data_IF_393908191243
#
_entry.id   IF_393908191243
#
_cell.length_a   1.000
_cell.length_b   1.000
_cell.length_c   1.000
_cell.angle_alpha   90.00
_cell.angle_beta   90.00
_cell.angle_gamma   90.00
#
_symmetry.space_group_name_H-M   'P 1'
#
loop_
_entity.id
_entity.type
_entity.pdbx_description
1 polymer ?
#
# COMPACT_ATOMS: atom_id res chain seq x y z
N UNK A 1 1.19 -7.20 -30.18
CA UNK A 1 1.51 -6.87 -29.03
C UNK A 1 1.15 -7.80 -27.73
N UNK A 2 1.73 -8.64 -26.79
CA UNK A 2 1.40 -8.81 -25.75
C UNK A 2 1.24 -7.93 -24.76
N UNK A 3 0.06 -7.54 -23.89
CA UNK A 3 0.22 -6.71 -22.77
C UNK A 3 1.24 -6.79 -21.83
N UNK A 4 2.04 -6.34 -21.12
CA UNK A 4 2.75 -6.81 -20.25
C UNK A 4 2.31 -7.68 -18.94
N UNK A 5 2.31 -8.36 -18.53
CA UNK A 5 2.27 -8.76 -17.45
C UNK A 5 1.80 -8.26 -16.29
N UNK A 6 1.10 -7.73 -15.20
CA UNK A 6 0.80 -6.88 -14.33
C UNK A 6 1.67 -7.26 -13.23
N UNK A 7 2.18 -6.72 -12.41
CA UNK A 7 2.65 -7.00 -10.67
C UNK A 7 1.34 -7.91 -10.25
N UNK A 8 0.23 -7.14 -9.86
CA UNK A 8 -0.87 -8.14 -9.47
C UNK A 8 -2.28 -7.90 -10.52
N UNK A 9 -2.53 -8.93 -10.03
CA UNK A 9 -4.21 -9.34 -10.75
C UNK A 9 -4.92 -10.23 -9.46
N UNK A 10 -5.82 -9.31 -9.56
CA UNK A 10 -7.00 -10.02 -8.72
C UNK A 10 -8.23 -10.72 -9.61
N UNK A 11 -8.81 -12.07 -10.11
CA UNK A 11 -9.63 -12.33 -10.40
C UNK A 11 -10.77 -13.43 -9.80
N UNK A 12 -11.89 -11.98 -10.16
CA UNK A 12 -13.04 -12.53 -9.31
C UNK A 12 -12.68 -13.15 -7.66
N UNK A 13 -11.82 -12.31 -6.95
CA UNK A 13 -11.29 -12.72 -5.90
C UNK A 13 -12.07 -12.47 -4.20
N UNK A 14 -13.16 -13.68 -3.74
CA UNK A 14 -13.92 -13.67 -2.40
C UNK A 14 -13.06 -13.81 -1.41
N UNK A 15 -13.31 -13.10 -0.23
CA UNK A 15 -12.91 -13.62 1.39
C UNK A 15 -13.71 -12.60 2.13
N UNK A 16 -13.92 -13.73 3.28
CA UNK A 16 -14.72 -14.07 4.53
C UNK A 16 -13.80 -13.90 5.69
N UNK A 17 -14.77 -13.53 6.91
CA UNK A 17 -14.23 -13.28 8.23
C UNK A 17 -14.96 -14.02 8.59
N UNK A 18 -15.02 -15.56 9.10
CA UNK A 18 -15.49 -16.59 9.24
C UNK A 18 -16.83 -16.97 8.17
N UNK A 19 -18.09 -16.59 8.78
CA UNK A 19 -19.26 -16.36 8.28
C UNK A 19 -19.62 -15.77 7.17
N UNK A 20 -19.03 -14.19 7.10
CA UNK A 20 -19.51 -13.24 6.55
C UNK A 20 -18.28 -12.89 5.66
N UNK A 21 -18.73 -13.16 4.34
CA UNK A 21 -18.14 -12.74 2.98
C UNK A 21 -17.90 -11.33 3.01
N UNK A 22 -16.96 -10.57 3.02
CA UNK A 22 -16.96 -9.11 2.46
C UNK A 22 -16.40 -8.70 1.15
N UNK A 23 -15.37 -9.72 0.34
CA UNK A 23 -15.26 -9.40 -1.05
C UNK A 23 -15.89 -10.50 -1.36
N UNK A 24 -16.56 -9.79 -2.99
CA UNK A 24 -17.38 -10.49 -3.10
C UNK A 24 -17.60 -10.35 -5.07
N UNK A 25 -16.35 -11.05 -5.43
CA UNK A 25 -15.96 -11.07 -6.99
C UNK A 25 -15.32 -10.01 -7.63
N UNK A 26 -14.01 -9.49 -6.60
CA UNK A 26 -12.82 -8.50 -6.83
C UNK A 26 -12.21 -8.78 -8.29
N UNK A 27 -12.49 -7.83 -9.29
CA UNK A 27 -11.46 -7.92 -10.37
C UNK A 27 -10.59 -6.61 -10.28
N UNK A 28 -8.86 -6.81 -9.80
CA UNK A 28 -8.33 -5.42 -10.21
C UNK A 28 -6.86 -5.82 -10.91
N UNK A 29 -6.36 -4.80 -11.10
CA UNK A 29 -5.05 -4.89 -12.10
C UNK A 29 -4.02 -3.67 -11.82
N UNK A 30 -2.95 -4.15 -11.08
CA UNK A 30 -1.87 -3.64 -11.18
C UNK A 30 -0.71 -3.44 -12.20
N UNK A 31 -0.85 -2.37 -12.99
CA UNK A 31 0.31 -2.58 -13.90
C UNK A 31 1.43 -2.56 -13.33
N UNK A 32 2.83 -2.87 -13.76
CA UNK A 32 4.36 -2.76 -13.14
C UNK A 32 4.78 -1.12 -13.41
N UNK A 33 4.92 -1.02 -12.42
CA UNK A 33 5.61 0.65 -12.33
C UNK A 33 4.59 1.57 -12.27
N UNK A 34 3.17 1.09 -11.99
CA UNK A 34 1.83 2.24 -11.75
C UNK A 34 1.82 2.37 -10.40
N UNK A 35 1.08 3.47 -10.40
CA UNK A 35 0.40 3.83 -8.74
C UNK A 35 -0.87 3.72 -9.19
N UNK A 36 -1.76 2.45 -8.43
CA UNK A 36 -3.57 2.43 -8.58
C UNK A 36 -3.59 2.51 -7.31
N UNK A 37 -4.68 3.80 -7.05
CA UNK A 37 -5.76 4.06 -6.03
C UNK A 37 -6.54 3.00 -5.94
N UNK A 38 -6.93 2.22 -4.95
CA UNK A 38 -8.20 1.57 -4.60
C UNK A 38 -8.72 2.72 -3.37
N UNK A 39 -10.15 3.20 -3.98
CA UNK A 39 -10.81 4.18 -3.45
C UNK A 39 -12.57 3.97 -2.85
N UNK A 40 -12.82 4.27 -2.02
CA UNK A 40 -14.40 3.65 -1.19
C UNK A 40 -14.56 3.97 -0.04
N UNK A 41 -15.91 4.23 0.52
CA UNK A 41 -16.30 4.30 1.64
C UNK A 41 -15.55 2.93 3.00
N UNK A 42 -15.54 3.30 4.09
CA UNK A 42 -15.15 2.50 5.34
C UNK A 42 -15.96 1.34 4.93
N UNK A 43 -15.64 0.10 5.09
CA UNK A 43 -16.17 -0.55 5.23
C UNK A 43 -16.51 -1.56 3.94
N UNK A 44 -16.07 -0.77 2.90
CA UNK A 44 -16.09 -0.90 1.59
C UNK A 44 -15.34 -2.63 1.16
N UNK A 45 -14.32 -2.91 1.60
CA UNK A 45 -13.55 -4.03 1.65
C UNK A 45 -12.02 -3.62 1.33
N UNK A 46 -11.73 -2.56 1.03
CA UNK A 46 -10.44 -2.01 1.04
C UNK A 46 -9.29 -2.95 1.25
N UNK A 47 -9.26 -2.82 2.80
CA UNK A 47 -8.23 -2.99 3.94
C UNK A 47 -8.40 -4.85 3.36
N UNK A 48 -9.66 -5.81 3.52
CA UNK A 48 -9.73 -6.93 2.77
C UNK A 48 -8.95 -7.52 2.12
N UNK A 49 -9.12 -6.71 1.06
CA UNK A 49 -8.62 -6.52 -0.14
C UNK A 49 -6.44 -6.58 -0.15
N UNK A 50 -6.20 -5.97 0.55
CA UNK A 50 -4.83 -5.64 0.85
C UNK A 50 -4.75 -6.59 1.81
N UNK A 51 -5.35 -7.38 3.05
CA UNK A 51 -5.16 -8.47 3.61
C UNK A 51 -4.66 -9.96 3.02
N UNK A 52 -5.68 -10.13 1.87
CA UNK A 52 -5.88 -10.56 1.13
C UNK A 52 -4.42 -10.95 -0.22
N UNK A 53 -3.84 -10.00 -0.44
CA UNK A 53 -3.35 -9.62 -1.19
C UNK A 53 -1.27 -10.06 -0.11
N UNK A 54 -1.35 -9.76 0.87
CA UNK A 54 -0.59 -9.75 1.69
C UNK A 54 -0.23 -11.14 2.27
N UNK A 55 -1.53 -11.99 2.01
CA UNK A 55 -1.32 -13.31 3.02
C UNK A 55 -1.62 -12.97 4.33
N UNK A 56 -2.36 -12.49 4.59
CA UNK A 56 -2.77 -12.17 6.25
C UNK A 56 -4.41 -12.62 6.05
N UNK A 57 -5.10 -12.95 5.27
CA UNK A 57 -6.21 -13.74 4.97
C UNK A 57 -6.79 -14.58 3.61
N UNK A 58 -6.79 -15.47 4.13
CA UNK A 58 -7.30 -16.69 3.05
C UNK A 58 -8.13 -15.87 2.15
N UNK A 59 -8.00 -16.39 0.53
CA UNK A 59 -9.17 -15.81 -0.12
C UNK A 59 -10.05 -17.06 -0.31
N UNK A 60 -11.21 -16.80 -0.37
CA UNK A 60 -12.30 -18.28 -0.45
C UNK A 60 -12.70 -18.51 -1.71
N UNK A 61 -12.73 -17.59 -2.74
CA UNK A 61 -12.68 -18.01 -4.04
C UNK A 61 -11.58 -17.20 -4.62
N UNK A 62 -11.98 -17.32 -6.28
CA UNK A 62 -10.97 -16.18 -6.85
C UNK A 62 -9.74 -16.74 -7.47
N UNK A 63 -9.11 -15.54 -7.75
CA UNK A 63 -7.18 -15.89 -7.92
C UNK A 63 -6.55 -14.63 -7.79
N UNK A 64 -5.47 -14.62 -6.75
CA UNK A 64 -4.00 -13.70 -6.61
C UNK A 64 -3.23 -14.35 -7.15
N UNK A 65 -2.77 -13.36 -8.55
CA UNK A 65 -1.92 -13.50 -9.02
C UNK A 65 -0.71 -12.56 -9.17
N UNK A 66 0.91 -13.11 -8.92
CA UNK A 66 2.10 -11.55 -8.18
C UNK A 66 2.60 -12.01 -9.34
N UNK A 67 2.95 -10.87 -10.16
CA UNK A 67 3.89 -11.15 -11.60
C UNK A 67 4.06 -12.61 -12.31
N UNK A 68 2.53 -12.93 -12.38
CA UNK A 68 1.20 -14.05 -13.23
C UNK A 68 1.91 -15.06 -12.44
N UNK A 69 2.47 -15.48 -11.50
CA UNK A 69 2.15 -16.44 -10.05
C UNK A 69 1.12 -16.63 -9.98
N UNK A 70 0.12 -17.92 -9.68
CA UNK A 70 -0.65 -17.77 -8.66
C UNK A 70 -0.17 -18.21 -7.54
N UNK A 71 -0.40 -17.09 -6.41
CA UNK A 71 -0.48 -17.08 -5.31
C UNK A 71 -1.05 -17.69 -4.02
N UNK A 72 -2.39 -18.03 -3.92
CA UNK A 72 -3.63 -18.02 -3.13
C UNK A 72 -2.77 -19.12 -2.16
N UNK A 73 -3.66 -18.86 -0.90
CA UNK A 73 -2.84 -19.42 0.56
C UNK A 73 -1.14 -19.35 0.36
N UNK A 74 -0.61 -18.85 0.23
CA UNK A 74 0.82 -17.92 0.22
C UNK A 74 0.44 -17.48 0.88
N UNK A 75 2.14 -17.96 2.16
CA UNK A 75 2.41 -17.24 3.32
C UNK A 75 2.97 -15.34 3.36
N UNK A 76 1.99 -14.64 4.36
CA UNK A 76 3.07 -13.10 4.28
C UNK A 76 4.44 -13.26 4.14
N UNK A 77 4.91 -13.89 4.30
CA UNK A 77 6.83 -14.10 4.57
C UNK A 77 7.37 -14.50 3.32
N UNK A 78 6.86 -15.77 2.67
CA UNK A 78 6.77 -16.01 1.46
C UNK A 78 6.52 -14.60 0.07
N UNK A 79 5.25 -14.03 0.49
CA UNK A 79 4.92 -12.93 -0.72
C UNK A 79 5.66 -11.97 -0.28
N UNK A 80 6.43 -11.88 1.24
CA UNK A 80 7.65 -10.86 0.83
C UNK A 80 8.43 -11.22 0.29
N UNK A 81 9.32 -12.23 0.65
CA UNK A 81 10.12 -12.92 -0.29
C UNK A 81 10.63 -12.57 -2.00
N UNK A 82 8.98 -12.79 -2.66
CA UNK A 82 8.93 -12.00 -3.70
C UNK A 82 8.95 -10.58 -3.87
N UNK A 83 8.91 -9.98 -2.94
CA UNK A 83 9.06 -8.29 -3.29
C UNK A 83 7.62 -7.99 -2.66
N UNK A 84 6.87 -8.28 -2.12
CA UNK A 84 5.23 -7.79 -1.34
C UNK A 84 5.54 -7.15 -0.43
N UNK A 85 5.36 -5.78 -0.04
CA UNK A 85 5.60 -5.51 0.90
C UNK A 85 4.48 -4.49 1.77
N UNK A 86 4.13 -4.62 2.57
CA UNK A 86 2.54 -3.91 2.92
C UNK A 86 3.12 -2.88 4.20
N UNK A 87 2.62 -1.67 4.24
CA UNK A 87 2.54 -0.44 5.26
C UNK A 87 1.19 -0.21 5.44
N UNK A 88 0.85 -1.36 6.66
CA UNK A 88 -1.01 -1.46 7.35
C UNK A 88 -1.30 0.04 7.65
N UNK A 89 -2.68 0.31 7.75
CA UNK A 89 -3.09 1.11 8.70
C UNK A 89 -2.61 1.23 10.16
N UNK A 90 -2.11 2.34 11.15
CA UNK A 90 -1.87 2.64 12.27
C UNK A 90 0.21 2.52 11.83
N UNK A 91 0.25 2.48 10.76
CA UNK A 91 2.24 3.03 10.76
C UNK A 91 2.77 2.13 10.63
N UNK A 92 2.49 0.16 11.61
CA UNK A 92 3.40 -0.63 11.54
C UNK A 92 5.04 -0.10 11.92
N UNK A 93 4.93 0.87 12.79
CA UNK A 93 6.25 0.80 13.58
C UNK A 93 6.48 0.55 14.50
N UNK A 94 7.73 -0.17 15.62
CA UNK A 94 7.94 -0.55 16.99
C UNK A 94 8.13 1.10 17.54
N UNK A 95 7.28 1.32 18.48
CA UNK A 95 6.96 2.88 19.43
C UNK A 95 8.45 2.78 20.22
N UNK A 96 8.92 1.76 20.79
CA UNK A 96 9.78 1.37 21.74
C UNK A 96 11.10 1.70 21.31
N UNK A 97 10.78 1.21 20.00
CA UNK A 97 12.53 1.31 19.41
C UNK A 97 12.95 2.36 19.14
N UNK A 98 14.12 3.33 19.04
CA UNK A 98 14.79 4.23 18.05
C UNK A 98 14.48 4.32 16.57
N UNK A 99 14.62 5.27 15.87
CA UNK A 99 14.05 5.36 14.40
C UNK A 99 15.50 4.47 13.59
N UNK A 100 16.53 4.36 14.43
CA UNK A 100 17.77 3.86 13.68
C UNK A 100 17.22 2.30 14.10
N UNK A 101 17.21 1.85 15.07
CA UNK A 101 16.68 0.32 15.28
C UNK A 101 15.55 0.08 14.64
N UNK A 102 14.10 0.93 14.07
CA UNK A 102 13.03 0.52 13.36
C UNK A 102 13.59 0.16 12.32
N UNK A 103 14.30 1.01 11.73
CA UNK A 103 15.45 0.80 10.54
C UNK A 103 15.99 -0.78 10.39
N UNK A 104 16.68 -0.88 11.37
CA UNK A 104 17.48 -2.37 11.45
C UNK A 104 16.62 -3.41 11.04
N UNK A 105 14.84 -3.03 11.37
CA UNK A 105 14.04 -4.19 11.47
C UNK A 105 14.14 -4.80 10.08
N UNK A 106 14.52 -3.60 8.98
CA UNK A 106 14.53 -4.00 7.73
C UNK A 106 15.56 -5.21 6.99
N UNK A 107 16.39 -4.87 8.15
CA UNK A 107 18.01 -5.93 7.28
C UNK A 107 17.48 -7.40 7.40
N UNK A 108 16.35 -7.82 8.15
CA UNK A 108 16.42 -9.24 7.96
C UNK A 108 15.77 -9.92 6.83
N UNK A 109 15.56 -9.25 5.57
CA UNK A 109 15.90 -9.13 4.37
C UNK A 109 16.97 -9.19 4.01
N UNK A 110 18.40 -9.72 4.43
CA UNK A 110 19.55 -9.41 4.10
C UNK A 110 20.16 -8.10 3.67
N UNK A 111 19.44 -7.15 4.16
CA UNK A 111 20.13 -5.73 3.50
C UNK A 111 21.02 -5.01 4.33
N UNK A 112 21.68 -4.42 3.74
CA UNK A 112 22.95 -3.65 5.02
C UNK A 112 22.44 -2.75 5.58
N UNK A 113 22.81 -2.66 6.58
CA UNK A 113 21.97 -1.63 7.97
C UNK A 113 22.42 -0.11 6.94
N UNK A 114 23.82 -0.11 6.62
CA UNK A 114 23.91 1.47 6.08
C UNK A 114 23.20 1.62 4.28
N UNK A 115 22.83 1.00 4.00
CA UNK A 115 22.18 0.97 2.82
C UNK A 115 20.93 1.48 3.14
N UNK A 116 20.22 0.49 3.74
CA UNK A 116 18.76 0.93 4.97
C UNK A 116 18.54 2.35 5.27
N UNK A 117 19.85 2.70 6.19
CA UNK A 117 20.41 4.36 6.35
C UNK A 117 20.22 5.18 5.67
N UNK A 118 21.01 5.03 4.65
CA UNK A 118 21.50 6.10 3.06
C UNK A 118 19.78 5.92 2.34
N UNK A 119 19.31 4.99 2.26
CA UNK A 119 18.20 5.34 1.67
C UNK A 119 17.15 6.15 2.30
N UNK A 120 17.00 5.89 3.82
CA UNK A 120 15.86 6.37 4.63
C UNK A 120 16.15 7.91 4.69
N UNK A 121 17.35 8.35 4.97
CA UNK A 121 17.62 9.14 5.19
C UNK A 121 17.82 10.39 4.28
N UNK A 122 18.01 10.17 2.78
CA UNK A 122 18.25 10.53 1.95
C UNK A 122 16.68 11.19 1.46
N UNK A 123 15.92 9.88 1.55
CA UNK A 123 14.62 10.34 1.14
C UNK A 123 13.68 11.40 2.49
N UNK A 124 14.36 10.88 3.65
CA UNK A 124 13.52 11.84 4.65
C UNK A 124 14.49 12.08 5.97
N UNK A 125 14.80 13.60 5.50
CA UNK A 125 16.49 13.87 6.37
C UNK A 125 16.15 13.90 7.63
N UNK A 126 14.70 14.20 8.11
CA UNK A 126 14.34 14.44 9.29
C UNK A 126 14.61 13.22 10.37
N UNK A 127 14.62 11.87 9.49
CA UNK A 127 14.88 10.56 10.42
C UNK A 127 16.44 10.87 10.92
N UNK A 128 16.54 11.33 10.00
CA UNK A 128 18.58 11.26 10.23
C UNK A 128 18.61 12.35 11.24
N UNK A 129 18.26 13.51 11.34
CA UNK A 129 18.62 14.25 12.65
C UNK A 129 17.47 13.34 14.05
N UNK A 130 17.12 12.73 13.65
CA UNK A 130 16.17 11.76 15.14
C UNK A 130 16.62 10.16 15.04
N UNK A 131 17.74 10.04 14.51
CA UNK A 131 17.54 8.59 14.50
C UNK A 131 17.92 7.93 16.00
N UNK A 132 18.37 8.63 17.10
CA UNK A 132 18.47 8.31 18.32
C UNK A 132 17.05 8.41 19.29
N UNK A 133 16.22 8.82 18.83
CA UNK A 133 14.58 9.31 19.11
C UNK A 133 13.47 8.43 19.23
N UNK A 134 13.18 7.78 20.40
CA UNK A 134 11.96 6.58 20.20
C UNK A 134 11.30 7.17 19.15
N UNK A 135 10.34 5.97 18.45
CA UNK A 135 9.90 6.16 17.48
C UNK A 135 8.48 6.62 17.94
N UNK A 136 8.01 6.08 19.02
CA UNK A 136 6.59 6.46 19.91
C UNK A 136 6.36 8.26 20.34
N UNK A 137 7.34 8.66 19.97
CA UNK A 137 7.53 10.04 20.54
C UNK A 137 7.69 11.08 19.53
N UNK A 138 7.60 10.42 17.95
CA UNK A 138 7.67 10.88 16.47
C UNK A 138 6.47 11.64 16.25
N UNK A 139 6.24 12.55 15.61
CA UNK A 139 5.00 13.26 15.36
C UNK A 139 4.47 12.17 14.15
N UNK A 140 3.33 12.38 14.03
CA UNK A 140 2.34 11.41 13.10
C UNK A 140 2.89 10.89 12.09
N UNK A 141 3.05 12.59 10.68
CA UNK A 141 3.84 12.15 10.00
C UNK A 141 5.11 11.55 9.77
N UNK A 142 6.44 11.89 10.46
CA UNK A 142 7.18 10.93 11.14
C UNK A 142 7.51 9.66 11.23
N UNK A 143 6.15 8.98 12.15
CA UNK A 143 6.18 7.81 12.14
C UNK A 143 5.90 7.40 10.42
N UNK A 144 4.98 7.72 9.77
CA UNK A 144 4.50 7.29 8.70
C UNK A 144 5.66 7.38 8.03
N UNK A 145 6.56 8.48 7.58
CA UNK A 145 7.76 8.44 6.86
C UNK A 145 8.97 7.35 7.17
N UNK A 146 8.91 7.31 8.34
CA UNK A 146 9.64 5.87 9.09
C UNK A 146 9.21 4.62 8.95
N UNK A 147 7.68 4.42 8.61
CA UNK A 147 7.19 3.27 8.06
C UNK A 147 7.04 3.39 6.64
N UNK A 148 7.19 3.85 5.66
CA UNK A 148 7.40 4.05 4.40
C UNK A 148 9.06 4.11 3.96
N UNK A 149 10.15 4.59 4.78
CA UNK A 149 11.19 4.45 4.92
C UNK A 149 11.27 2.95 4.84
N UNK A 150 11.02 2.23 5.75
CA UNK A 150 11.32 0.90 6.35
C UNK A 150 11.12 -0.36 4.63
N UNK A 151 9.60 0.09 4.41
CA UNK A 151 9.25 -0.53 3.53
C UNK A 151 9.94 -0.44 1.98
N UNK A 152 10.19 0.50 1.87
CA UNK A 152 11.36 0.92 0.70
C UNK A 152 12.56 0.45 0.92
N UNK A 153 13.06 0.63 1.81
CA UNK A 153 14.80 -0.19 2.39
C UNK A 153 14.73 -1.57 1.99
N UNK A 154 13.31 -2.15 1.72
CA UNK A 154 13.69 -4.03 1.32
C UNK A 154 13.75 -3.85 -0.17
N UNK A 155 13.81 -3.07 -1.08
CA UNK A 155 13.28 -2.76 -2.56
C UNK A 155 11.99 -3.42 -2.76
N UNK A 156 10.87 -3.23 -2.65
CA UNK A 156 9.83 -3.74 -3.22
C UNK A 156 9.68 -3.89 -4.82
N UNK A 157 8.93 -5.10 -5.30
CA UNK A 157 8.83 -4.63 -6.51
C UNK A 157 7.21 -4.65 -6.44
N UNK A 158 6.31 -4.35 -5.19
CA UNK A 158 4.72 -4.47 -4.99
C UNK A 158 4.57 -3.63 -3.73
N UNK A 159 4.57 -2.65 -3.67
CA UNK A 159 4.13 -1.64 -2.49
C UNK A 159 2.92 -1.60 -2.16
N UNK A 160 2.46 -2.30 -0.96
CA UNK A 160 0.72 -2.17 -0.33
C UNK A 160 0.93 -0.83 0.34
N UNK A 161 -0.45 0.08 0.22
CA UNK A 161 -0.38 0.96 1.42
C UNK A 161 -1.66 1.39 2.17
N UNK A 162 -1.94 1.02 3.27
CA UNK A 162 -3.14 0.90 3.65
C UNK A 162 -3.45 2.26 4.90
N UNK A 163 -4.34 3.49 4.00
CA UNK A 163 -4.61 4.30 4.90
C UNK A 163 -3.36 4.99 4.85
N UNK A 164 -2.72 5.47 3.98
CA UNK A 164 -1.38 6.28 4.29
C UNK A 164 -1.99 8.17 4.90
N UNK A 165 -2.55 8.35 4.82
CA UNK A 165 -2.85 9.74 4.96
C UNK A 165 -3.59 9.87 6.22
N UNK A 166 -4.23 9.13 6.88
CA UNK A 166 -5.33 9.00 8.34
C UNK A 166 -4.64 9.60 9.32
N UNK A 167 -5.30 10.48 9.48
CA UNK A 167 -4.93 11.70 11.19
C UNK A 167 -3.89 12.35 10.76
N UNK A 168 -3.15 12.49 9.34
CA UNK A 168 -2.10 13.50 8.97
C UNK A 168 -2.74 15.13 8.91
N UNK A 169 -1.65 16.00 8.93
CA UNK A 169 -1.95 17.27 8.40
C UNK A 169 -2.18 17.20 7.13
N UNK A 170 -3.03 18.00 5.97
CA UNK A 170 -2.69 17.70 4.27
C UNK A 170 -1.59 18.27 4.12
N UNK A 171 -0.56 19.44 4.54
CA UNK A 171 0.52 19.24 3.98
C UNK A 171 1.83 18.29 4.25
N UNK A 172 1.53 17.31 5.34
CA UNK A 172 1.97 16.28 5.43
C UNK A 172 1.86 15.07 4.46
N UNK A 173 0.31 14.95 4.51
CA UNK A 173 -0.19 13.72 3.46
C UNK A 173 0.56 13.89 1.80
N UNK A 174 0.42 15.44 1.46
CA UNK A 174 1.37 15.44 -0.23
C UNK A 174 2.76 15.85 0.42
N UNK A 175 3.30 15.73 1.02
CA UNK A 175 4.82 15.32 1.41
C UNK A 175 5.13 13.65 1.50
N UNK A 176 4.03 13.02 1.85
CA UNK A 176 4.58 11.14 1.61
C UNK A 176 3.76 10.94 0.22
N UNK A 177 3.05 11.70 -0.41
CA UNK A 177 2.49 11.06 -1.94
C UNK A 177 3.45 11.51 -3.02
N UNK A 178 4.37 13.06 -2.74
CA UNK A 178 5.54 12.92 -3.47
C UNK A 178 6.72 11.97 -3.38
N UNK A 179 6.61 11.58 -2.65
CA UNK A 179 7.79 10.55 -1.40
C UNK A 179 6.98 9.38 -2.70
N UNK A 180 6.23 9.11 -2.73
CA UNK A 180 5.35 7.84 -3.12
C UNK A 180 5.43 7.62 -5.16
N UNK A 181 4.96 9.09 -5.33
CA UNK A 181 4.97 9.00 -6.58
C UNK A 181 6.85 9.02 -7.16
N UNK A 182 7.55 9.78 -6.33
CA UNK A 182 9.14 9.28 -6.83
C UNK A 182 9.76 7.86 -6.51
N UNK A 183 8.94 7.02 -5.84
CA UNK A 183 9.17 5.11 -5.39
C UNK A 183 8.29 5.12 -6.87
N UNK A 184 7.28 5.37 -7.43
CA UNK A 184 6.86 4.56 -8.36
C UNK A 184 8.07 4.99 -9.83
N UNK A 185 8.12 5.82 -9.97
CA UNK A 185 9.42 5.81 -11.30
C UNK A 185 10.51 5.42 -10.63
N UNK A 186 10.67 4.85 -9.96
CA UNK A 186 12.05 3.61 -9.48
C UNK A 186 11.53 2.97 -10.78
N UNK A 187 10.12 2.18 -10.65
CA UNK A 187 9.81 0.98 -11.41
C UNK A 187 8.99 0.19 -10.26
N UNK A 188 9.09 1.12 -8.72
CA UNK A 188 8.01 -0.07 -7.61
C UNK A 188 6.60 0.42 -8.54
N UNK A 189 5.95 -0.61 -8.40
CA UNK A 189 4.36 -1.05 -8.20
C UNK A 189 3.45 -0.75 -7.25
N UNK A 190 2.48 0.15 -6.71
CA UNK A 190 1.71 0.68 -5.98
C UNK A 190 0.49 0.29 -5.55
N UNK A 191 -0.16 0.00 -5.12
CA UNK A 191 -1.78 -0.23 -4.48
C UNK A 191 -1.79 0.84 -3.80
N UNK A 192 -2.55 1.73 -3.39
CA UNK A 192 -2.74 2.46 -2.55
C UNK A 192 -4.29 2.25 -2.44
N UNK A 193 -4.95 2.10 -0.94
CA UNK A 193 -5.89 2.53 -0.11
C UNK A 193 -6.59 3.29 0.59
N UNK A 194 -7.15 4.35 -0.03
CA UNK A 194 -7.62 5.59 0.83
C UNK A 194 -9.11 5.87 0.90
N UNK A 195 -9.19 6.23 1.98
CA UNK A 195 -11.05 6.72 1.93
C UNK A 195 -10.91 8.28 1.14
N UNK A 196 -10.03 8.80 1.41
CA UNK A 196 -9.97 10.72 0.97
C UNK A 196 -9.10 10.30 -0.61
N UNK A 197 -10.15 11.00 -1.36
CA UNK A 197 -9.66 10.60 -3.18
C UNK A 197 -8.49 11.37 -3.48
N UNK A 198 -8.58 12.94 -2.75
CA UNK A 198 -8.53 13.70 -3.60
C UNK A 198 -6.76 13.84 -3.71
N UNK A 199 -5.93 13.71 -2.52
CA UNK A 199 -4.34 14.06 -2.40
C UNK A 199 -3.89 12.28 -3.40
N UNK A 200 -4.57 11.19 -3.34
CA UNK A 200 -3.92 10.22 -3.87
C UNK A 200 -3.98 10.11 -5.37
N UNK A 201 -5.43 10.71 -5.88
CA UNK A 201 -5.18 11.08 -7.18
C UNK A 201 -4.37 11.99 -8.01
N UNK A 202 -4.17 12.98 -7.30
CA UNK A 202 -3.10 14.12 -7.97
C UNK A 202 -1.62 12.83 -8.47
N UNK A 203 -1.35 11.58 -8.01
CA UNK A 203 0.29 10.93 -7.76
C UNK A 203 -0.60 9.51 -8.53
N UNK A 204 -1.81 9.19 -9.04
CA UNK A 204 -2.19 8.13 -9.30
C UNK A 204 -2.27 7.50 -10.54
N UNK A 205 -1.67 6.48 -11.43
CA UNK A 205 -1.96 6.63 -12.74
C UNK A 205 -3.28 6.02 -13.36
N UNK A 206 -4.04 4.99 -12.35
CA UNK A 206 -5.10 4.89 -12.44
C UNK A 206 -6.07 4.56 -10.74
N UNK A 207 -7.35 4.58 -11.14
CA UNK A 207 -8.17 4.03 -9.65
C UNK A 207 -9.03 3.61 -9.86
N UNK A 208 -9.49 2.87 -8.44
CA UNK A 208 -10.71 1.77 -8.88
C UNK A 208 -11.51 2.17 -7.77
N UNK A 209 -12.73 1.86 -7.99
CA UNK A 209 -13.98 2.27 -6.98
C UNK A 209 -14.00 1.35 -6.32
N UNK A 210 -14.33 1.34 -5.37
CA UNK A 210 -14.67 -0.25 -4.35
C UNK A 210 -16.02 0.22 -3.66
N UNK A 211 -17.34 -0.45 -3.55
CA UNK A 211 -18.23 -0.47 -3.03
C UNK A 211 -18.84 -1.87 -2.91
N UNK A 212 -19.52 -1.92 -1.33
CA UNK A 212 -19.37 -3.39 -0.63
C UNK A 212 -19.32 -4.30 -1.30
N UNK A 213 -18.10 -4.76 -1.06
CA UNK A 213 -16.55 -5.56 -1.16
C UNK A 213 -16.51 -5.75 -3.26
N UNK A 214 -16.80 -5.14 -3.81
CA UNK A 214 -16.52 -4.85 -5.23
C UNK A 214 -15.96 -3.94 -6.01
N UNK A 215 -15.40 -3.92 -6.78
CA UNK A 215 -14.80 -2.77 -7.47
C UNK A 215 -16.03 -2.17 -8.60
N UNK A 216 -16.42 -1.78 -8.71
CA UNK A 216 -17.45 -1.18 -9.79
C UNK A 216 -17.00 0.01 -10.55
N UNK A 217 -15.66 0.40 -10.78
CA UNK A 217 -15.34 1.14 -11.58
C UNK A 217 -13.56 1.02 -11.60
N UNK A 218 -13.02 1.22 -12.77
CA UNK A 218 -11.99 1.24 -12.90
C UNK A 218 -11.49 2.30 -13.86
N UNK A 219 -11.05 3.72 -13.82
CA UNK A 219 -10.23 4.25 -14.86
C UNK A 219 -8.84 5.06 -15.02
N UNK A 220 -8.90 6.17 -15.67
CA UNK A 220 -7.96 7.15 -15.26
C UNK A 220 -8.23 7.98 -13.96
N UNK A 221 -7.52 8.68 -13.25
CA UNK A 221 -8.42 9.36 -12.08
C UNK A 221 -9.50 10.55 -12.45
N UNK A 222 -9.17 11.24 -13.76
CA UNK A 222 -9.80 12.52 -14.17
C UNK A 222 -11.24 11.91 -14.64
N UNK A 223 -11.32 10.39 -15.09
CA UNK A 223 -12.62 10.06 -15.51
C UNK A 223 -13.13 9.73 -14.61
N UNK A 224 -12.80 9.18 -13.21
CA UNK A 224 -13.75 9.23 -12.13
C UNK A 224 -14.20 10.17 -11.18
N UNK A 225 -13.68 10.99 -11.40
CA UNK A 225 -13.96 12.54 -10.03
C UNK A 225 -15.68 12.23 -9.82
N UNK A 226 -16.41 12.27 -11.08
CA UNK A 226 -18.12 12.58 -10.83
C UNK A 226 -18.67 11.39 -10.21
N UNK A 227 -17.61 9.96 -10.43
CA UNK A 227 -18.50 8.81 -9.85
C UNK A 227 -17.93 9.18 -8.57
N UNK A 228 -16.88 9.07 -8.15
CA UNK A 228 -16.11 9.19 -6.67
C UNK A 228 -17.09 10.44 -5.85
N UNK A 229 -17.26 11.14 -6.32
CA UNK A 229 -18.37 12.29 -5.47
C UNK A 229 -20.05 11.78 -5.48
N UNK A 230 -20.37 10.68 -6.27
CA UNK A 230 -21.50 9.67 -5.92
C UNK A 230 -21.58 8.83 -4.89
N UNK A 231 -20.09 7.89 -4.90
CA UNK A 231 -19.72 6.69 -4.41
C UNK A 231 -19.22 7.25 -2.66
N UNK A 232 -19.32 8.40 -2.58
CA UNK A 232 -19.22 9.17 -1.26
C UNK A 232 -20.66 9.64 -0.79
N UNK A 233 -21.48 10.22 -1.37
CA UNK A 233 -22.53 10.80 -1.38
C UNK A 233 -23.90 10.46 -1.20
N UNK A 234 -23.97 9.05 -1.76
CA UNK A 234 -25.12 8.18 -1.87
C UNK A 234 -24.61 6.46 -0.91
N UNK A 235 -24.24 7.11 0.17
CA UNK A 235 -23.90 5.89 1.52
C UNK A 235 -24.61 5.80 2.89
#
# INVERSE_FOLDING_TARGET
MSTPTPVLELKNLKAAYGRIEVLHGVDLTVPVGSVVALLGPNGGGKTTTLKVVSGQLPATAGCVHIAGRHVNGASADSLARIGVCTIPEGRGIFPNLTVKENLRMATYGGVDLGEVETVAYERFPRLGERRSQLAGTLSGGEQQMLALARGLAVKPSLLLLDELSMGLAPLIVEQLYEVVAQVAKTGVSILVVEQFARTVLGVADYAAIMLHGKVVSVGQPADLEDELSSAYLGG
#
